data_IF_354591438294
#
_entry.id   IF_354591438294
#
_cell.length_a   1.000
_cell.length_b   1.000
_cell.length_c   1.000
_cell.angle_alpha   90.00
_cell.angle_beta   90.00
_cell.angle_gamma   90.00
#
_symmetry.space_group_name_H-M   'P 1'
#
loop_
_entity.id
_entity.type
_entity.pdbx_description
1 polymer ?
#
# COMPACT_ATOMS: atom_id res chain seq x y z
N UNK A 1 -27.51 -6.58 -26.70
CA UNK A 1 -26.03 -5.64 -26.32
C UNK A 1 -26.35 -3.99 -25.82
N UNK A 2 -27.13 -3.40 -25.83
CA UNK A 2 -27.16 -2.06 -25.16
C UNK A 2 -27.50 -2.39 -23.52
N UNK A 3 -28.08 -3.40 -23.11
CA UNK A 3 -28.37 -3.78 -21.64
C UNK A 3 -26.96 -4.32 -20.92
N UNK A 4 -26.51 -4.96 -21.68
CA UNK A 4 -25.09 -5.58 -21.05
C UNK A 4 -23.80 -4.33 -21.25
N UNK A 5 -23.94 -3.94 -21.71
CA UNK A 5 -23.04 -2.51 -21.89
C UNK A 5 -23.34 -1.78 -20.59
N UNK A 6 -24.74 -1.54 -20.06
CA UNK A 6 -25.33 -0.50 -19.37
C UNK A 6 -24.83 -1.16 -17.75
N UNK A 7 -24.66 -2.62 -17.86
CA UNK A 7 -24.53 -3.80 -16.87
C UNK A 7 -22.77 -3.60 -16.41
N UNK A 8 -22.50 -3.86 -17.74
CA UNK A 8 -20.93 -3.33 -17.53
C UNK A 8 -20.47 -1.82 -17.39
N UNK A 9 -21.39 -0.65 -17.70
CA UNK A 9 -20.77 -0.02 -17.83
C UNK A 9 -21.01 0.77 -15.49
N UNK A 10 -22.22 -0.18 -15.37
CA UNK A 10 -22.90 0.06 -13.77
C UNK A 10 -21.72 -0.56 -13.00
N UNK A 11 -21.65 -1.57 -13.28
CA UNK A 11 -20.23 -2.24 -13.11
C UNK A 11 -18.89 -1.62 -12.45
N UNK A 12 -18.60 -1.41 -14.02
CA UNK A 12 -17.32 -0.13 -14.22
C UNK A 12 -17.43 0.87 -13.34
N UNK A 13 -18.82 1.88 -13.28
CA UNK A 13 -19.10 3.02 -12.22
C UNK A 13 -18.92 2.97 -11.30
N UNK A 14 -19.79 1.15 -10.84
CA UNK A 14 -19.66 0.74 -9.12
C UNK A 14 -18.29 0.35 -8.79
N UNK A 15 -17.14 -0.02 -9.40
CA UNK A 15 -16.13 -0.64 -9.53
C UNK A 15 -15.01 0.58 -9.49
N UNK A 16 -15.58 1.96 -10.37
CA UNK A 16 -14.78 3.09 -10.24
C UNK A 16 -14.94 4.24 -9.12
N UNK A 17 -16.26 4.27 -8.71
CA UNK A 17 -16.32 4.20 -7.11
C UNK A 17 -15.31 4.13 -5.90
N UNK A 18 -15.64 2.46 -6.70
CA UNK A 18 -14.58 1.68 -5.56
C UNK A 18 -12.82 2.12 -5.93
N UNK A 19 -12.36 2.76 -6.88
CA UNK A 19 -10.97 3.51 -6.87
C UNK A 19 -10.20 2.91 -5.53
N UNK A 20 -10.32 1.83 -5.41
CA UNK A 20 -9.39 1.23 -4.99
C UNK A 20 -8.31 0.86 -5.41
N UNK A 21 -7.45 1.66 -5.34
CA UNK A 21 -6.17 1.84 -5.13
C UNK A 21 -5.57 1.36 -3.62
N UNK A 22 -5.13 0.27 -3.12
CA UNK A 22 -4.45 -0.45 -2.41
C UNK A 22 -3.46 0.57 -1.71
N UNK A 23 -4.33 1.32 -0.89
CA UNK A 23 -3.14 2.34 0.50
C UNK A 23 -1.81 1.70 0.08
N UNK A 24 -0.98 2.47 -0.52
CA UNK A 24 0.00 1.97 -0.86
C UNK A 24 0.38 1.00 -0.58
N UNK A 25 0.45 -0.60 -1.83
CA UNK A 25 1.08 -1.59 -1.03
C UNK A 25 2.31 -2.15 0.02
N UNK A 26 2.41 -2.09 1.02
CA UNK A 26 3.08 -2.45 1.58
C UNK A 26 3.95 -3.30 0.80
N UNK A 27 5.59 -2.93 0.39
CA UNK A 27 6.31 -3.51 -0.31
C UNK A 27 6.66 -4.71 0.26
N UNK A 28 6.81 -6.51 -0.67
CA UNK A 28 6.84 -7.49 0.28
C UNK A 28 8.19 -7.31 1.00
N UNK A 29 9.31 -6.06 1.43
CA UNK A 29 9.68 -5.97 2.74
C UNK A 29 9.09 -5.23 3.67
N UNK A 30 7.80 -4.53 3.57
CA UNK A 30 6.91 -3.70 4.45
C UNK A 30 6.54 -4.93 5.05
N UNK A 31 5.54 -5.85 4.10
CA UNK A 31 5.14 -7.25 5.01
C UNK A 31 5.66 -7.99 5.91
N UNK A 32 7.12 -8.32 5.35
CA UNK A 32 8.07 -9.22 6.13
C UNK A 32 8.18 -8.36 7.56
N UNK A 33 8.31 -6.97 7.38
CA UNK A 33 9.15 -6.49 8.84
C UNK A 33 7.32 -6.40 9.80
N UNK A 34 6.18 -6.63 9.17
CA UNK A 34 5.08 -6.23 9.79
C UNK A 34 4.29 -8.11 10.42
N UNK A 35 5.23 -9.20 9.63
CA UNK A 35 5.10 -10.31 9.89
C UNK A 35 6.35 -10.53 11.08
N UNK A 36 7.22 -9.99 10.52
CA UNK A 36 8.32 -10.23 11.89
C UNK A 36 7.71 -9.34 13.48
N UNK A 37 7.34 -8.46 13.27
CA UNK A 37 6.72 -7.95 14.59
C UNK A 37 5.51 -8.86 15.36
N UNK A 38 4.78 -9.47 15.03
CA UNK A 38 3.65 -10.23 15.17
C UNK A 38 4.18 -11.14 15.56
N UNK A 39 5.18 -12.31 15.04
CA UNK A 39 6.18 -13.31 15.62
C UNK A 39 6.61 -13.08 16.91
N UNK A 40 7.66 -11.69 17.13
CA UNK A 40 8.26 -11.48 18.58
C UNK A 40 7.14 -11.52 19.40
N UNK A 41 5.78 -11.03 19.26
CA UNK A 41 4.69 -10.52 20.16
C UNK A 41 4.29 -11.76 20.59
N UNK A 42 4.25 -13.14 20.42
CA UNK A 42 3.71 -14.37 20.49
C UNK A 42 4.87 -15.40 21.43
N UNK A 43 5.84 -14.71 21.28
CA UNK A 43 6.76 -16.05 22.14
C UNK A 43 7.01 -15.38 23.83
N UNK A 44 6.32 -14.41 23.91
CA UNK A 44 6.09 -14.13 25.58
C UNK A 44 4.67 -14.79 26.00
N UNK A 45 4.19 -15.97 25.80
CA UNK A 45 3.59 -16.37 26.81
C UNK A 45 4.03 -16.94 27.98
N UNK A 46 3.84 -16.85 29.32
CA UNK A 46 4.34 -17.87 30.69
C UNK A 46 3.61 -18.88 29.96
N UNK A 47 4.76 -19.68 30.19
CA UNK A 47 4.11 -21.75 30.28
C UNK A 47 3.24 -21.58 31.71
N UNK A 48 2.37 -22.60 32.38
CA UNK A 48 1.29 -23.23 33.10
C UNK A 48 2.35 -24.11 33.69
N UNK A 49 2.51 -23.48 34.94
CA UNK A 49 3.42 -24.88 36.05
C UNK A 49 2.00 -25.24 36.44
N UNK A 50 2.78 -26.84 35.93
CA UNK A 50 1.68 -27.88 36.81
C UNK A 50 2.97 -28.77 37.48
N UNK A 51 2.24 -28.84 38.77
CA UNK A 51 2.85 -29.75 40.13
C UNK A 51 2.86 -31.02 39.59
N UNK A 52 4.43 -31.69 39.65
CA UNK A 52 3.96 -33.14 40.24
C UNK A 52 5.36 -33.04 41.31
N UNK A 53 4.92 -33.98 42.54
CA UNK A 53 5.83 -33.97 43.51
C UNK A 53 6.90 -35.28 43.64
N UNK A 54 8.01 -35.28 43.71
CA UNK A 54 8.84 -36.47 44.19
C UNK A 54 9.93 -36.45 44.92
N UNK A 55 10.41 -36.56 46.47
CA UNK A 55 11.43 -36.65 47.01
C UNK A 55 12.60 -37.39 46.36
N UNK A 56 13.84 -36.88 46.76
CA UNK A 56 15.13 -37.49 47.83
C UNK A 56 16.47 -36.53 47.44
N UNK A 57 17.24 -36.08 48.77
CA UNK A 57 17.79 -36.21 49.37
C UNK A 57 19.19 -36.13 48.39
N UNK A 58 20.02 -34.78 49.43
CA UNK A 58 21.63 -35.04 49.65
C UNK A 58 22.29 -34.45 48.77
N UNK A 59 23.10 -33.54 49.14
CA UNK A 59 24.23 -33.19 49.24
C UNK A 59 24.93 -31.39 49.04
N UNK A 60 25.65 -30.61 49.93
CA UNK A 60 25.41 -29.55 50.03
C UNK A 60 26.91 -29.58 49.27
N UNK A 61 26.68 -28.01 48.38
CA UNK A 61 28.23 -27.37 47.98
C UNK A 61 28.17 -26.31 47.71
N UNK A 62 28.90 -25.36 48.96
CA UNK A 62 28.31 -23.42 48.51
C UNK A 62 29.53 -23.41 47.40
N UNK A 63 28.58 -22.63 46.43
CA UNK A 63 29.65 -21.79 45.70
C UNK A 63 28.78 -20.74 45.44
N UNK A 64 29.61 -19.66 46.08
CA UNK A 64 29.48 -18.01 45.76
C UNK A 64 29.60 -17.98 44.26
N UNK A 65 28.10 -17.45 43.45
CA UNK A 65 27.78 -17.18 42.85
C UNK A 65 27.93 -15.41 42.68
N UNK A 66 28.16 -14.56 42.44
CA UNK A 66 28.38 -13.47 42.13
C UNK A 66 27.35 -13.08 41.20
N UNK A 67 26.05 -12.65 40.98
CA UNK A 67 25.02 -12.63 40.21
C UNK A 67 24.73 -10.70 40.32
N UNK A 68 25.97 -10.80 39.50
CA UNK A 68 26.45 -9.34 38.53
C UNK A 68 25.55 -9.57 37.21
N UNK A 69 24.12 -9.56 37.76
CA UNK A 69 23.08 -8.92 36.81
C UNK A 69 23.53 -7.07 35.97
N UNK A 70 23.95 -7.74 34.92
CA UNK A 70 24.03 -6.62 33.98
C UNK A 70 22.64 -6.45 33.51
N UNK A 71 21.54 -5.82 34.50
CA UNK A 71 20.50 -5.64 33.67
C UNK A 71 20.73 -4.33 32.47
N UNK A 72 21.31 -4.75 31.08
CA UNK A 72 21.24 -4.14 30.08
C UNK A 72 20.33 -4.97 29.18
N UNK A 73 19.09 -4.16 30.42
CA UNK A 73 17.44 -3.92 29.52
C UNK A 73 18.09 -2.97 28.33
N UNK A 74 18.51 -3.18 27.36
CA UNK A 74 18.26 -2.86 25.85
C UNK A 74 16.86 -2.68 25.48
N UNK A 75 15.88 -1.98 26.17
CA UNK A 75 14.61 -1.70 25.73
C UNK A 75 14.82 -1.35 24.15
N UNK A 76 15.15 -1.91 23.04
CA UNK A 76 14.44 -1.36 21.90
C UNK A 76 13.98 -0.05 21.63
N UNK A 77 14.18 0.63 21.99
CA UNK A 77 13.44 2.46 21.79
C UNK A 77 12.56 1.64 20.87
N UNK A 78 11.16 1.02 21.15
CA UNK A 78 10.31 1.69 20.29
C UNK A 78 9.81 2.67 19.45
N UNK A 79 10.17 2.77 18.36
CA UNK A 79 10.49 4.23 17.64
C UNK A 79 9.21 4.69 17.34
N UNK A 80 8.40 5.69 18.29
CA UNK A 80 7.14 6.19 18.45
C UNK A 80 6.86 6.76 17.22
N UNK A 81 5.61 5.39 17.04
CA UNK A 81 5.05 5.41 15.77
C UNK A 81 4.40 7.09 15.39
N UNK A 82 4.91 8.04 14.77
CA UNK A 82 4.00 9.31 14.44
C UNK A 82 2.78 8.92 13.94
N UNK A 83 1.79 8.84 15.04
CA UNK A 83 0.58 8.76 14.86
C UNK A 83 -0.26 10.10 14.34
N UNK A 84 -0.71 9.78 13.28
CA UNK A 84 -1.47 11.17 12.34
C UNK A 84 -2.22 11.43 13.21
N UNK A 85 -3.32 12.33 13.69
CA UNK A 85 -4.38 12.86 14.45
C UNK A 85 -5.26 12.19 13.85
N UNK A 86 -6.50 11.32 14.30
CA UNK A 86 -7.82 10.92 13.30
C UNK A 86 -9.19 12.24 14.86
N UNK A 87 -9.08 12.81 14.09
CA UNK A 87 -10.51 13.44 14.59
C UNK A 87 -11.76 13.25 14.15
N UNK A 88 -11.51 12.22 12.94
CA UNK A 88 -12.93 11.42 12.35
C UNK A 88 -13.29 9.97 12.04
N UNK A 89 -12.46 9.59 13.83
CA UNK A 89 -12.32 8.17 14.08
C UNK A 89 -13.82 7.00 13.33
N UNK A 90 -14.85 7.81 13.68
CA UNK A 90 -16.23 7.12 13.77
C UNK A 90 -16.63 7.17 12.20
N UNK A 91 -16.51 8.11 11.52
CA UNK A 91 -16.31 8.28 10.27
C UNK A 91 -15.63 7.58 9.39
N UNK A 92 -14.50 7.13 9.58
CA UNK A 92 -13.03 6.71 9.24
C UNK A 92 -13.68 5.52 9.24
N UNK A 93 -13.75 5.07 10.44
CA UNK A 93 -14.29 3.53 10.49
C UNK A 93 -15.34 2.91 9.77
N UNK A 94 -16.40 4.27 9.47
CA UNK A 94 -17.31 3.78 9.04
C UNK A 94 -17.26 3.19 7.57
N UNK A 95 -16.13 4.61 6.88
CA UNK A 95 -15.78 3.93 5.30
C UNK A 95 -14.74 2.81 5.18
N UNK A 96 -14.35 2.61 6.44
CA UNK A 96 -13.23 1.47 6.15
C UNK A 96 -14.34 -0.07 6.07
N UNK A 97 -15.35 -0.25 6.44
CA UNK A 97 -16.09 -0.84 6.38
C UNK A 97 -17.13 -0.93 5.38
N UNK A 98 -17.50 0.12 4.71
CA UNK A 98 -18.04 0.14 3.33
C UNK A 98 -16.74 -0.33 2.54
N UNK A 99 -15.43 0.26 2.85
CA UNK A 99 -14.60 -0.31 1.52
C UNK A 99 -14.22 -2.38 1.45
N UNK A 100 -14.12 -2.35 2.90
CA UNK A 100 -14.11 -3.77 2.95
C UNK A 100 -14.73 -4.93 2.60
N UNK A 101 -16.23 -3.89 2.74
CA UNK A 101 -17.66 -5.10 2.14
C UNK A 101 -17.49 -4.88 0.67
N UNK A 102 -16.97 -3.41 0.15
CA UNK A 102 -17.07 -3.59 -1.25
C UNK A 102 -15.85 -4.73 -2.17
N UNK A 103 -14.78 -4.91 -0.87
CA UNK A 103 -13.53 -5.64 -1.45
C UNK A 103 -13.95 -6.89 -1.70
N UNK A 104 -14.52 -7.37 -0.45
CA UNK A 104 -15.22 -8.68 -0.83
C UNK A 104 -16.40 -9.16 -1.64
N UNK A 105 -17.56 -8.26 -1.81
CA UNK A 105 -18.48 -8.47 -2.48
C UNK A 105 -18.27 -7.91 -4.04
N UNK A 106 -17.38 -6.97 -3.83
CA UNK A 106 -17.72 -6.43 -5.55
C UNK A 106 -16.13 -6.72 -6.51
N UNK A 107 -15.08 -6.43 -5.38
CA UNK A 107 -13.44 -5.74 -6.19
C UNK A 107 -13.56 -7.77 -6.15
N UNK A 108 -12.79 -7.85 -5.39
CA UNK A 108 -12.25 -9.87 -4.92
C UNK A 108 -12.68 -10.13 -6.61
N UNK A 109 -14.71 -10.93 -6.01
CA UNK A 109 -15.18 -11.62 -7.17
C UNK A 109 -14.74 -11.58 -8.57
N UNK A 110 -15.11 -9.81 -9.17
CA UNK A 110 -14.67 -9.43 -10.13
C UNK A 110 -13.29 -9.78 -10.77
N UNK A 111 -12.33 -8.89 -9.85
CA UNK A 111 -10.70 -9.50 -9.95
C UNK A 111 -10.26 -11.02 -10.18
N UNK A 112 -11.06 -12.05 -9.56
CA UNK A 112 -10.58 -13.49 -9.87
C UNK A 112 -11.18 -13.75 -11.37
N UNK A 113 -12.43 -13.48 -11.50
CA UNK A 113 -13.21 -13.57 -12.64
C UNK A 113 -12.25 -13.03 -13.96
N UNK A 114 -11.86 -12.21 -13.59
CA UNK A 114 -10.91 -11.10 -15.12
C UNK A 114 -9.61 -12.45 -14.81
N UNK A 115 -8.87 -12.70 -13.95
CA UNK A 115 -7.61 -13.28 -13.61
C UNK A 115 -7.70 -14.63 -13.87
N UNK A 116 -8.88 -15.40 -14.53
CA UNK A 116 -9.42 -16.84 -14.37
C UNK A 116 -9.17 -16.54 -16.26
N UNK A 117 -9.75 -15.32 -16.99
CA UNK A 117 -9.80 -15.41 -18.50
C UNK A 117 -8.68 -14.53 -18.83
N UNK A 118 -7.43 -13.47 -17.85
CA UNK A 118 -6.68 -12.89 -18.77
C UNK A 118 -5.27 -13.67 -18.14
N UNK A 119 -4.55 -14.06 -18.98
CA UNK A 119 -3.41 -14.49 -18.07
C UNK A 119 -2.48 -13.15 -17.62
N UNK A 120 -1.59 -14.38 -17.02
CA UNK A 120 -0.61 -13.13 -15.94
C UNK A 120 0.46 -12.28 -16.27
N UNK A 121 0.97 -12.82 -17.91
CA UNK A 121 1.95 -11.81 -18.55
C UNK A 121 0.79 -10.65 -19.30
N UNK A 122 -0.04 -10.74 -19.68
CA UNK A 122 -1.02 -9.89 -20.09
C UNK A 122 -1.57 -8.34 -19.29
N UNK A 123 -1.68 -9.31 -17.74
CA UNK A 123 -2.27 -8.59 -16.54
C UNK A 123 -0.85 -7.65 -16.39
N UNK A 124 0.07 -7.98 -16.27
CA UNK A 124 1.61 -7.60 -16.44
C UNK A 124 1.65 -6.70 -16.63
N UNK A 125 1.18 -6.81 -18.53
CA UNK A 125 1.79 -6.35 -19.84
C UNK A 125 1.03 -4.73 -19.32
N UNK A 126 -0.24 -4.79 -19.00
CA UNK A 126 -1.43 -3.74 -19.19
C UNK A 126 -0.89 -3.34 -17.69
N UNK A 127 -0.61 -3.44 -16.78
CA UNK A 127 -0.11 -2.88 -15.65
C UNK A 127 1.12 -2.28 -15.82
N UNK A 128 1.87 -2.65 -16.74
CA UNK A 128 3.51 -1.39 -17.11
C UNK A 128 2.65 -0.48 -17.64
N UNK A 129 1.89 -0.85 -18.79
CA UNK A 129 1.21 0.43 -19.68
C UNK A 129 0.68 1.80 -18.92
N UNK A 130 0.18 1.22 -18.00
CA UNK A 130 -0.56 2.13 -16.92
C UNK A 130 0.60 2.93 -16.19
N UNK A 131 1.02 2.30 -15.90
CA UNK A 131 2.74 3.04 -14.69
C UNK A 131 3.68 3.65 -15.65
N UNK A 132 3.74 3.11 -17.43
CA UNK A 132 4.28 4.49 -18.25
C UNK A 132 3.48 5.13 -18.63
N UNK A 133 1.92 5.21 -18.61
CA UNK A 133 1.04 6.46 -19.10
C UNK A 133 1.35 7.59 -17.80
N UNK A 134 1.46 6.75 -16.89
CA UNK A 134 1.44 7.86 -15.58
C UNK A 134 2.79 8.81 -15.15
N UNK A 135 3.30 7.97 -16.26
CA UNK A 135 4.96 8.90 -16.51
C UNK A 135 5.13 11.00 -16.01
N UNK A 136 4.06 11.92 -16.45
CA UNK A 136 3.48 12.96 -16.28
C UNK A 136 3.42 13.17 -14.73
N UNK A 137 2.63 12.56 -14.18
CA UNK A 137 2.77 12.67 -12.53
C UNK A 137 3.89 12.71 -11.96
N UNK A 138 4.45 11.41 -11.93
CA UNK A 138 6.05 11.07 -11.21
C UNK A 138 6.56 12.04 -11.13
N UNK A 139 7.25 12.48 -12.80
CA UNK A 139 8.22 13.41 -13.31
C UNK A 139 8.21 14.81 -12.57
N UNK A 140 6.69 15.45 -12.97
CA UNK A 140 6.44 17.00 -12.48
C UNK A 140 6.69 16.82 -11.12
N UNK A 141 6.13 15.65 -10.02
CA UNK A 141 6.40 15.63 -8.83
C UNK A 141 8.10 15.66 -8.25
N UNK A 142 8.76 14.76 -9.36
CA UNK A 142 10.37 14.60 -8.64
C UNK A 142 10.90 16.09 -8.70
N UNK A 143 10.71 17.09 -10.18
CA UNK A 143 10.88 18.01 -10.37
C UNK A 143 10.13 18.84 -9.28
N UNK A 144 9.53 19.37 -8.44
CA UNK A 144 8.59 20.39 -7.91
C UNK A 144 9.12 19.69 -6.51
N UNK A 145 9.30 18.48 -6.44
CA UNK A 145 10.43 18.31 -4.85
C UNK A 145 11.91 18.60 -5.06
N UNK A 146 12.06 19.23 -6.09
CA UNK A 146 13.91 19.08 -6.33
C UNK A 146 14.97 18.23 -6.85
N UNK A 147 13.96 16.70 -6.55
CA UNK A 147 14.98 15.67 -6.80
C UNK A 147 15.09 15.23 -8.33
N UNK A 148 15.84 16.57 -8.65
CA UNK A 148 16.10 16.72 -10.68
C UNK A 148 16.67 14.79 -11.04
N UNK A 149 17.54 14.11 -10.15
CA UNK A 149 18.37 12.94 -10.22
C UNK A 149 16.79 12.04 -10.40
N UNK A 150 16.56 11.83 -10.00
CA UNK A 150 14.74 11.04 -9.77
C UNK A 150 13.80 11.43 -11.42
N UNK A 151 13.77 12.71 -11.60
CA UNK A 151 13.06 13.20 -12.81
C UNK A 151 13.78 12.47 -14.05
N UNK A 152 14.87 12.21 -13.86
CA UNK A 152 15.81 11.94 -15.11
C UNK A 152 15.88 10.33 -15.69
N UNK A 153 15.69 9.94 -13.83
CA UNK A 153 15.07 8.20 -14.07
C UNK A 153 14.39 8.01 -14.48
N UNK A 154 13.12 8.69 -14.16
CA UNK A 154 11.87 8.86 -14.77
C UNK A 154 11.52 8.75 -16.28
N UNK A 155 12.16 10.08 -16.57
CA UNK A 155 12.49 10.32 -17.81
C UNK A 155 13.54 8.73 -19.00
N UNK A 156 14.11 8.27 -18.24
CA UNK A 156 14.78 6.97 -18.70
C UNK A 156 13.98 6.14 -19.05
N UNK A 157 13.11 5.72 -17.62
CA UNK A 157 12.51 4.60 -17.82
C UNK A 157 10.90 4.82 -18.56
N UNK A 158 10.58 5.77 -19.06
CA UNK A 158 9.47 6.24 -20.16
C UNK A 158 10.08 6.02 -21.20
N UNK A 159 11.17 6.88 -21.81
CA UNK A 159 11.58 6.57 -22.60
C UNK A 159 12.27 5.19 -23.06
N UNK A 160 12.98 4.20 -22.27
CA UNK A 160 13.60 3.12 -22.55
C UNK A 160 12.23 1.85 -22.55
N UNK A 161 11.02 1.87 -21.64
CA UNK A 161 9.93 1.62 -21.94
C UNK A 161 8.73 1.78 -22.98
N UNK A 162 8.87 2.64 -23.38
CA UNK A 162 8.46 3.08 -24.54
C UNK A 162 8.43 2.82 -25.80
N UNK A 163 9.98 2.88 -25.88
CA UNK A 163 10.39 2.85 -27.25
C UNK A 163 10.84 0.82 -27.18
N UNK A 164 11.73 0.49 -26.29
CA UNK A 164 12.08 -1.08 -26.38
C UNK A 164 11.19 -1.91 -25.86
N UNK A 165 10.15 -1.32 -25.10
CA UNK A 165 9.23 -2.03 -24.11
C UNK A 165 7.70 -1.86 -24.80
N UNK A 166 7.84 -1.28 -26.46
CA UNK A 166 6.41 -1.63 -26.92
C UNK A 166 5.38 -0.16 -26.07
N UNK A 167 5.61 0.63 -26.14
CA UNK A 167 4.23 1.54 -25.51
C UNK A 167 4.25 1.07 -23.65
N UNK A 168 5.26 0.47 -23.29
CA UNK A 168 5.33 0.45 -21.57
C UNK A 168 4.66 -0.96 -21.79
N UNK A 169 4.65 -2.29 -22.70
CA UNK A 169 3.88 -3.78 -22.65
C UNK A 169 5.11 -4.28 -21.70
N UNK A 170 6.09 -3.67 -22.43
CA UNK A 170 7.18 -4.84 -21.48
C UNK A 170 8.10 -3.33 -20.82
N UNK A 171 8.38 -4.08 -19.17
CA UNK A 171 9.10 -3.00 -18.71
C UNK A 171 10.81 -3.31 -18.40
N UNK A 172 11.17 -2.96 -19.94
CA UNK A 172 12.33 -3.25 -19.94
C UNK A 172 13.44 -2.59 -18.98
N UNK A 173 13.34 -1.50 -18.60
CA UNK A 173 13.68 -0.35 -17.76
C UNK A 173 14.52 -1.07 -16.74
N UNK A 174 13.20 -2.36 -15.96
CA UNK A 174 13.67 -3.27 -14.72
C UNK A 174 14.65 -3.67 -14.92
N UNK A 175 15.51 -3.88 -16.52
CA UNK A 175 16.98 -4.43 -16.39
C UNK A 175 18.41 -3.41 -15.72
N UNK A 176 17.39 -2.35 -15.60
CA UNK A 176 18.34 -1.09 -15.16
C UNK A 176 18.30 -0.45 -13.78
N UNK A 177 18.95 -1.33 -12.76
CA UNK A 177 19.36 -1.11 -11.28
C UNK A 177 19.14 0.08 -11.07
N UNK A 178 19.91 1.08 -12.03
CA UNK A 178 19.55 2.54 -11.63
C UNK A 178 18.21 3.40 -11.84
N UNK A 179 17.48 3.15 -12.54
CA UNK A 179 16.24 3.38 -13.18
C UNK A 179 15.02 2.71 -11.96
N UNK A 180 15.52 2.52 -11.18
CA UNK A 180 14.15 2.29 -9.84
C UNK A 180 12.97 3.03 -9.90
N UNK A 181 11.94 2.65 -9.80
CA UNK A 181 10.48 3.19 -10.08
C UNK A 181 10.33 3.92 -8.47
N UNK A 182 10.04 5.42 -9.40
CA UNK A 182 9.57 5.80 -8.12
C UNK A 182 7.77 5.77 -7.88
N UNK A 183 7.37 6.40 -6.86
CA UNK A 183 5.73 6.52 -6.51
C UNK A 183 5.77 8.06 -5.92
N UNK A 184 6.22 8.99 -6.68
CA UNK A 184 6.29 10.16 -6.27
C UNK A 184 5.22 11.16 -6.51
N UNK A 185 4.35 11.77 -5.90
CA UNK A 185 2.79 12.06 -5.83
C UNK A 185 3.27 13.72 -5.73
N UNK A 186 1.72 14.31 -4.98
CA UNK A 186 1.87 15.94 -5.30
C UNK A 186 1.22 15.60 -3.68
N UNK A 187 0.93 15.06 -3.05
CA UNK A 187 1.24 14.86 -1.42
C UNK A 187 2.35 14.55 -0.58
N UNK A 188 3.47 14.01 -1.36
CA UNK A 188 4.88 13.78 -1.51
C UNK A 188 5.43 15.25 -1.29
N UNK A 189 5.35 16.00 -2.58
CA UNK A 189 5.46 17.18 -2.80
C UNK A 189 4.48 18.44 -1.62
N UNK A 190 3.72 18.00 -1.56
CA UNK A 190 3.46 18.83 -0.56
C UNK A 190 4.05 18.81 0.75
N UNK A 191 4.49 17.77 1.10
CA UNK A 191 5.33 16.97 2.73
C UNK A 191 6.62 17.81 2.46
N UNK A 192 7.34 17.30 1.42
CA UNK A 192 8.60 18.19 1.07
C UNK A 192 8.60 19.71 1.09
N UNK A 193 7.54 20.28 1.39
CA UNK A 193 7.52 21.82 0.80
C UNK A 193 6.97 22.16 2.15
N UNK A 194 6.88 21.84 3.44
CA UNK A 194 6.71 21.53 4.62
C UNK A 194 5.37 21.83 5.47
N UNK A 195 4.25 21.03 4.27
CA UNK A 195 2.36 20.76 4.71
C UNK A 195 2.73 19.41 5.66
N UNK A 196 2.68 19.65 6.21
CA UNK A 196 1.68 18.74 7.67
C UNK A 196 1.02 17.78 7.02
N UNK A 197 0.33 16.31 7.65
CA UNK A 197 -0.54 15.41 6.93
C UNK A 197 -1.37 16.01 7.17
N UNK A 198 -2.13 16.68 7.94
CA UNK A 198 -3.41 17.09 8.76
C UNK A 198 -4.11 15.42 9.40
N UNK A 199 -5.66 16.01 9.39
CA UNK A 199 -6.17 14.88 9.69
C UNK A 199 -6.06 13.52 8.56
N UNK A 200 -6.19 12.63 9.54
CA UNK A 200 -6.42 11.14 8.83
C UNK A 200 -7.39 11.08 8.26
N UNK A 201 -7.63 10.59 7.00
CA UNK A 201 -9.16 10.51 6.32
C UNK A 201 -9.34 8.97 6.15
N UNK A 202 -10.31 8.01 5.95
CA UNK A 202 -10.85 6.88 4.92
C UNK A 202 -11.37 7.13 4.08
N UNK A 203 -11.01 7.67 2.76
CA UNK A 203 -11.91 7.83 1.47
C UNK A 203 -12.60 6.33 1.38
N UNK A 204 -13.99 6.66 0.95
CA UNK A 204 -14.95 5.54 0.13
C UNK A 204 -13.93 5.35 -0.90
N UNK A 205 -14.23 3.97 -1.13
CA UNK A 205 -13.23 3.62 -2.63
C UNK A 205 -12.04 3.56 -2.78
N UNK A 206 -11.19 4.97 -1.99
CA UNK A 206 -9.96 5.13 -2.42
C UNK A 206 -8.75 4.26 -1.19
N UNK A 207 -9.60 4.15 0.43
CA UNK A 207 -9.04 3.63 1.74
C UNK A 207 -8.34 4.95 2.18
N UNK A 208 -7.47 4.24 2.79
CA UNK A 208 -6.16 5.33 4.01
C UNK A 208 -6.15 6.42 2.95
N UNK A 209 -6.04 7.92 3.84
CA UNK A 209 -5.32 8.97 3.43
C UNK A 209 -5.05 9.86 4.24
N UNK A 210 -4.92 11.47 3.88
CA UNK A 210 -4.46 12.64 4.88
C UNK A 210 -4.88 13.17 4.25
N UNK A 211 -5.71 14.54 4.67
CA UNK A 211 -5.89 15.69 4.27
C UNK A 211 -4.90 16.27 3.19
N UNK A 212 -4.01 16.26 3.36
CA UNK A 212 -2.69 16.28 2.64
C UNK A 212 -2.89 15.52 0.96
N UNK A 213 -3.01 14.34 1.20
CA UNK A 213 -3.04 13.57 0.49
C UNK A 213 -3.82 13.09 -0.54
N UNK A 214 -4.81 13.80 -0.04
CA UNK A 214 -6.42 13.59 -0.95
C UNK A 214 -6.20 14.61 -1.42
N UNK A 215 -5.71 16.10 -0.74
CA UNK A 215 -5.87 17.08 -2.09
C UNK A 215 -4.71 16.91 -2.91
N UNK A 216 -3.75 16.45 -2.38
CA UNK A 216 -2.43 16.09 -3.51
C UNK A 216 -3.23 15.11 -5.12
N UNK A 217 -3.73 14.15 -4.58
CA UNK A 217 -4.62 12.82 -5.43
C UNK A 217 -5.44 13.59 -6.30
N UNK A 218 -5.81 14.90 -5.99
CA UNK A 218 -6.94 15.61 -6.42
C UNK A 218 -5.97 16.45 -8.05
N UNK A 219 -4.71 17.05 -7.24
CA UNK A 219 -4.26 17.68 -7.98
C UNK A 219 -3.54 16.33 -9.17
N UNK A 220 -2.71 15.79 -8.45
CA UNK A 220 -2.03 14.25 -9.38
C UNK A 220 -3.27 14.44 -10.78
N UNK A 221 -4.33 14.92 -10.60
CA UNK A 221 -5.84 14.25 -11.46
C UNK A 221 -5.44 15.15 -13.01
N UNK A 222 -4.93 16.39 -12.71
CA UNK A 222 -4.80 17.32 -13.42
C UNK A 222 -3.53 17.05 -14.52
N UNK A 223 -2.59 15.78 -13.84
CA UNK A 223 -0.85 15.88 -14.34
C UNK A 223 -1.56 14.23 -15.03
N UNK A 224 -2.09 13.41 -14.88
CA UNK A 224 -2.71 12.60 -15.29
C UNK A 224 -3.15 11.87 -16.96
N UNK A 225 -2.50 11.63 -18.20
CA UNK A 225 -2.69 11.58 -18.84
C UNK A 225 -4.57 11.18 -19.12
N UNK A 226 -4.70 10.27 -18.59
CA UNK A 226 -6.22 9.43 -18.90
C UNK A 226 -7.22 10.38 -18.90
N UNK A 227 -7.44 11.44 -17.75
CA UNK A 227 -8.10 12.18 -18.35
C UNK A 227 -8.48 13.61 -19.05
N UNK A 228 -6.76 13.60 -19.52
CA UNK A 228 -6.92 14.76 -21.40
C UNK A 228 -6.84 13.73 -22.47
N UNK A 229 -7.00 12.37 -22.46
CA UNK A 229 -6.75 11.54 -23.53
C UNK A 229 -7.94 11.22 -24.15
N UNK A 230 -9.12 11.09 -22.78
CA UNK A 230 -10.79 11.21 -23.03
C UNK A 230 -11.65 12.31 -22.83
N UNK A 231 -12.54 12.62 -23.70
CA UNK A 231 -13.36 13.51 -23.67
C UNK A 231 -14.58 13.13 -22.53
N UNK A 232 -15.21 11.65 -22.49
CA UNK A 232 -15.77 11.33 -21.93
C UNK A 232 -15.41 11.03 -20.35
N UNK A 233 -15.85 11.53 -19.63
CA UNK A 233 -15.44 11.34 -17.98
C UNK A 233 -16.06 9.30 -17.51
N UNK A 234 -16.73 9.18 -18.08
CA UNK A 234 -16.93 8.02 -18.09
C UNK A 234 -16.35 6.69 -18.32
N UNK A 235 -15.83 7.18 -19.98
CA UNK A 235 -14.40 6.61 -20.32
C UNK A 235 -13.75 6.18 -19.46
N UNK A 236 -13.23 7.50 -19.08
CA UNK A 236 -11.98 8.01 -18.18
C UNK A 236 -12.27 6.99 -16.93
N UNK A 237 -13.51 7.02 -16.11
CA UNK A 237 -13.44 6.28 -14.75
C UNK A 237 -13.83 4.93 -15.14
N UNK A 238 -14.05 4.62 -16.32
CA UNK A 238 -14.17 3.00 -16.62
C UNK A 238 -12.53 1.89 -17.11
N UNK A 239 -11.68 2.95 -17.25
CA UNK A 239 -10.57 2.95 -17.29
C UNK A 239 -9.73 2.54 -16.00
N UNK A 240 -9.96 3.46 -15.43
CA UNK A 240 -9.17 3.30 -13.92
C UNK A 240 -10.00 2.49 -13.42
N UNK A 241 -10.89 1.87 -13.26
CA UNK A 241 -12.04 0.84 -13.23
C UNK A 241 -11.28 -0.37 -13.78
N UNK A 242 -11.00 -0.66 -14.66
CA UNK A 242 -10.49 -1.95 -15.47
C UNK A 242 -8.87 -2.07 -14.99
N UNK A 243 -8.29 -0.31 -14.45
CA UNK A 243 -6.88 -0.74 -14.02
C UNK A 243 -7.13 -1.48 -12.53
N UNK A 244 -7.64 -0.52 -11.63
CA UNK A 244 -7.56 -1.04 -9.94
C UNK A 244 -7.88 -2.67 -10.23
N UNK A 245 -9.12 -3.22 -11.48
CA UNK A 245 -9.50 -4.70 -11.51
C UNK A 245 -8.38 -5.44 -11.72
N UNK A 246 -7.49 -4.99 -12.72
CA UNK A 246 -6.02 -5.59 -12.83
C UNK A 246 -5.41 -5.87 -12.02
N UNK A 247 -5.08 -4.92 -10.93
CA UNK A 247 -4.21 -4.47 -10.07
C UNK A 247 -4.86 -5.64 -8.97
N UNK A 248 -5.86 -5.45 -8.66
CA UNK A 248 -6.54 -6.37 -7.40
C UNK A 248 -6.69 -7.49 -7.58
N UNK A 249 -6.20 -7.87 -9.58
CA UNK A 249 -6.04 -9.93 -9.75
C UNK A 249 -5.07 -10.23 -9.17
N UNK A 250 -3.80 -9.69 -9.41
CA UNK A 250 -2.73 -9.82 -8.97
C UNK A 250 -2.19 -9.83 -7.67
N UNK A 251 -2.90 -9.02 -6.68
CA UNK A 251 -3.16 -9.23 -5.00
C UNK A 251 -3.71 -10.20 -4.48
N UNK A 252 -4.16 -10.79 -5.11
CA UNK A 252 -5.71 -11.53 -4.20
C UNK A 252 -5.23 -12.08 -3.32
N UNK A 253 -5.22 -12.31 -2.05
CA UNK A 253 -5.08 -13.10 -0.73
C UNK A 253 -4.30 -11.90 0.18
N UNK A 254 -3.39 -10.82 -0.59
CA UNK A 254 -2.57 -10.09 0.52
C UNK A 254 -3.43 -9.03 1.43
N UNK A 255 -4.23 -8.38 1.39
CA UNK A 255 -5.62 -7.99 1.61
C UNK A 255 -6.35 -8.88 3.21
N UNK A 256 -6.07 -9.74 3.27
CA UNK A 256 -7.07 -10.46 3.53
C UNK A 256 -6.17 -11.25 4.64
N UNK A 257 -4.82 -11.69 4.36
CA UNK A 257 -3.72 -11.98 4.92
C UNK A 257 -3.35 -10.80 5.81
N UNK A 258 -3.31 -9.58 5.51
CA UNK A 258 -3.27 -8.46 6.42
C UNK A 258 -4.70 -8.08 7.22
N UNK A 259 -5.64 -8.43 7.17
CA UNK A 259 -6.61 -8.02 7.80
C UNK A 259 -6.62 -9.41 8.98
N UNK A 260 -6.33 -10.69 8.60
CA UNK A 260 -6.43 -11.99 9.55
C UNK A 260 -5.15 -12.12 10.46
N UNK A 261 -4.35 -10.98 9.96
CA UNK A 261 -3.09 -11.25 10.91
C UNK A 261 -3.41 -9.90 12.55
N UNK A 262 -4.32 -9.28 11.91
CA UNK A 262 -4.09 -7.92 12.77
C UNK A 262 -5.38 -7.95 13.88
N UNK A 263 -5.30 -7.73 14.78
CA UNK A 263 -6.05 -7.54 15.99
C UNK A 263 -7.26 -6.34 15.94
N UNK A 264 -6.88 -5.65 15.29
CA UNK A 264 -7.48 -4.48 15.07
C UNK A 264 -6.83 -3.66 12.92
N UNK A 265 -7.61 -4.39 12.44
CA UNK A 265 -7.75 -4.27 11.09
C UNK A 265 -7.49 -2.47 10.58
N UNK A 266 -8.62 -1.90 11.38
CA UNK A 266 -8.40 -0.58 10.94
C UNK A 266 -7.18 0.06 11.18
N UNK A 267 -6.81 0.04 12.67
CA UNK A 267 -5.54 0.63 13.07
C UNK A 267 -4.43 0.49 12.29
N UNK A 268 -4.78 -1.36 12.24
CA UNK A 268 -3.04 -1.64 11.51
C UNK A 268 -3.15 -1.16 10.41
N UNK A 269 -4.19 -0.62 9.20
CA UNK A 269 -4.07 -0.35 8.15
C UNK A 269 -4.17 0.94 7.94
N UNK A 270 -4.30 1.66 9.07
CA UNK A 270 -3.92 3.22 9.31
C UNK A 270 -2.48 3.52 9.48
N UNK A 271 -1.84 2.35 10.56
CA UNK A 271 -0.37 2.95 10.84
C UNK A 271 0.02 2.48 9.60
N UNK A 272 0.14 1.41 8.91
CA UNK A 272 0.79 1.17 7.82
C UNK A 272 0.82 2.17 6.72
N UNK A 273 -0.16 2.46 6.47
CA UNK A 273 -0.34 3.78 5.73
C UNK A 273 0.45 5.10 6.22
N UNK A 274 0.85 5.05 7.25
CA UNK A 274 1.39 6.32 7.60
C UNK A 274 3.01 5.98 7.70
N UNK A 275 3.33 5.03 8.25
CA UNK A 275 4.89 4.66 7.60
C UNK A 275 5.22 4.24 6.74
N UNK A 276 4.44 3.73 5.51
CA UNK A 276 4.62 4.13 4.17
C UNK A 276 4.78 5.49 3.28
N UNK A 277 3.73 6.24 4.02
CA UNK A 277 3.86 7.74 4.12
C UNK A 277 5.20 8.15 4.22
N UNK A 278 5.60 7.97 5.25
CA UNK A 278 7.01 9.04 6.24
C UNK A 278 8.19 7.82 5.30
N UNK A 279 8.45 7.04 4.99
CA UNK A 279 9.14 6.50 4.15
C UNK A 279 9.34 6.75 2.79
N UNK A 280 7.90 6.94 1.85
CA UNK A 280 8.25 7.52 0.89
C UNK A 280 8.54 9.16 0.83
N UNK A 281 8.09 9.81 1.75
CA UNK A 281 8.62 11.36 1.81
C UNK A 281 9.94 11.46 2.04
N UNK A 282 11.07 10.32 2.89
CA UNK A 282 12.48 10.24 2.85
C UNK A 282 12.93 10.25 2.24
N UNK A 283 12.47 9.10 1.14
CA UNK A 283 13.19 8.79 -0.28
C UNK A 283 13.41 10.16 -1.21
#
# INVERSE_FOLDING_TARGET
MKKLLYVAAVVAFLVVLCGYTPAGAVDEKGMIYLAQQTEESTDKQPEPSGDDVSDEAEAEEEGEYDDEYDDDDEYAEQEDVELIPDPFIEMNTGFYHFNDKMYFWVLKPVSRGYGFIIPEELRMAIRNVFYNVRFPVRFINCLLQGKVRKSGYEFGQFFINSTAGFLGLANVAANYPELQPSKEDLGQTFAVWGFDNGAYLTLPFFGPSSLRDGLGRLGDTFLDPIWWLFDDIWVSLAIRAGETVNDVSMRIGEYEALKEAAIDPYVMLRNAYVQNRIKLVAE
#
